data_IF_802567168341
#
_entry.id   IF_802567168341
#
_cell.length_a   1.000
_cell.length_b   1.000
_cell.length_c   1.000
_cell.angle_alpha   90.00
_cell.angle_beta   90.00
_cell.angle_gamma   90.00
#
_symmetry.space_group_name_H-M   'P 1'
#
loop_
_entity.id
_entity.type
_entity.pdbx_description
1 polymer ?
#
# COMPACT_ATOMS: atom_id res chain seq x y z
N UNK A 1 0.07 -22.19 11.56
CA UNK A 1 0.92 -22.86 12.88
C UNK A 1 1.90 -22.03 13.18
N UNK A 2 3.41 -21.83 12.07
CA UNK A 2 4.37 -21.16 12.78
C UNK A 2 3.65 -19.49 13.34
N UNK A 3 2.95 -19.04 12.07
CA UNK A 3 2.60 -17.36 12.27
C UNK A 3 1.84 -17.07 13.48
N UNK A 4 0.83 -18.19 13.82
CA UNK A 4 0.33 -18.22 15.22
C UNK A 4 0.97 -17.66 16.28
N UNK A 5 2.10 -18.71 16.50
CA UNK A 5 2.60 -18.79 17.23
C UNK A 5 3.71 -17.50 17.59
N UNK A 6 4.00 -17.04 16.04
CA UNK A 6 4.78 -15.63 16.35
C UNK A 6 3.48 -14.28 16.69
N UNK A 7 2.63 -14.36 16.19
CA UNK A 7 1.31 -13.06 16.81
C UNK A 7 1.67 -13.23 18.95
N UNK A 8 1.63 -14.60 18.95
CA UNK A 8 1.15 -15.09 20.40
C UNK A 8 2.67 -14.33 20.85
N UNK A 9 3.66 -14.91 20.65
CA UNK A 9 5.03 -13.92 21.19
C UNK A 9 5.10 -12.39 20.77
N UNK A 10 4.31 -12.19 20.27
CA UNK A 10 4.11 -10.38 19.75
C UNK A 10 5.42 -10.02 18.86
N UNK A 11 5.89 -10.56 18.57
CA UNK A 11 6.79 -10.89 17.30
C UNK A 11 6.51 -10.24 15.96
N UNK A 12 6.01 -8.65 15.47
CA UNK A 12 5.24 -8.06 15.17
C UNK A 12 6.04 -7.46 13.95
N UNK A 13 7.37 -7.36 14.06
CA UNK A 13 8.88 -7.12 13.36
C UNK A 13 9.31 -8.34 12.60
N UNK A 14 9.56 -9.39 13.34
CA UNK A 14 9.62 -10.72 12.54
C UNK A 14 8.38 -11.11 11.93
N UNK A 15 7.75 -10.66 11.80
CA UNK A 15 6.35 -11.31 10.88
C UNK A 15 6.14 -10.38 9.89
N UNK A 16 6.45 -8.98 9.85
CA UNK A 16 6.78 -8.03 8.62
C UNK A 16 7.22 -8.83 7.83
N UNK A 17 8.70 -8.55 8.42
CA UNK A 17 9.81 -9.27 7.73
C UNK A 17 9.48 -10.69 6.73
N UNK A 18 9.25 -11.54 7.59
CA UNK A 18 8.95 -12.66 6.76
C UNK A 18 7.87 -12.51 5.59
N UNK A 19 6.49 -12.01 6.18
CA UNK A 19 5.63 -11.98 5.04
C UNK A 19 4.97 -10.64 4.22
N UNK A 20 6.04 -9.36 4.48
CA UNK A 20 6.15 -8.93 3.65
C UNK A 20 7.70 -8.35 2.89
N UNK A 21 8.36 -8.45 3.57
CA UNK A 21 10.10 -7.69 2.86
C UNK A 21 10.12 -8.76 2.17
N UNK A 22 10.63 -9.58 2.63
CA UNK A 22 10.74 -11.10 2.19
C UNK A 22 10.08 -12.28 0.97
N UNK A 23 9.17 -11.59 1.37
CA UNK A 23 7.94 -12.74 0.52
C UNK A 23 7.63 -12.37 -0.32
N UNK A 24 6.77 -10.69 -0.49
CA UNK A 24 6.18 -10.45 -1.72
C UNK A 24 6.27 -8.84 -1.45
N UNK A 25 7.06 -8.24 -1.55
CA UNK A 25 7.03 -6.43 -1.44
C UNK A 25 6.79 -6.38 -2.61
N UNK A 26 5.63 -5.41 -3.22
CA UNK A 26 5.28 -4.45 -3.87
C UNK A 26 4.70 -3.25 -4.11
N UNK A 27 4.70 -2.64 -5.38
CA UNK A 27 4.33 -0.84 -5.02
C UNK A 27 3.38 -1.21 -6.13
N UNK A 28 1.93 -0.09 -5.61
CA UNK A 28 0.92 0.35 -5.86
C UNK A 28 0.60 1.58 -5.78
N UNK A 29 -0.16 2.09 -6.94
CA UNK A 29 -0.58 3.74 -6.50
C UNK A 29 -2.13 4.04 -6.24
N UNK A 30 -2.53 4.89 -5.48
CA UNK A 30 -3.28 5.07 -4.90
C UNK A 30 -4.15 6.66 -5.20
N UNK A 31 -5.06 7.12 -5.58
CA UNK A 31 -5.56 8.53 -5.26
C UNK A 31 -5.97 8.50 -3.96
N UNK A 32 -5.62 9.62 -3.78
CA UNK A 32 -6.26 10.29 -2.24
C UNK A 32 -7.43 10.74 -2.41
N UNK A 33 -7.98 11.41 -3.49
CA UNK A 33 -9.42 11.93 -3.75
C UNK A 33 -10.69 10.82 -4.25
N UNK A 34 -10.38 9.80 -4.74
CA UNK A 34 -11.62 9.19 -5.16
C UNK A 34 -11.41 8.23 -4.41
N UNK A 35 -9.83 7.82 -4.01
CA UNK A 35 -9.54 6.99 -2.96
C UNK A 35 -9.84 5.09 -3.68
N UNK A 36 -9.68 5.56 -5.21
CA UNK A 36 -9.08 4.17 -6.23
C UNK A 36 -7.63 3.49 -6.29
N UNK A 37 -7.46 2.79 -6.62
CA UNK A 37 -6.43 2.11 -7.26
C UNK A 37 -5.97 2.89 -8.59
N UNK A 38 -5.08 3.99 -8.59
CA UNK A 38 -4.90 4.26 -9.77
C UNK A 38 -3.30 3.17 -10.48
N UNK A 39 -3.65 3.38 -12.17
CA UNK A 39 -2.55 2.56 -13.26
C UNK A 39 -1.85 3.94 -13.27
N UNK A 40 -0.46 2.65 -13.65
CA UNK A 40 0.47 3.18 -13.95
C UNK A 40 0.12 3.75 -15.95
N UNK A 41 -0.18 4.89 -16.62
CA UNK A 41 -0.11 5.02 -17.65
C UNK A 41 1.06 5.44 -18.85
N UNK A 42 1.64 4.67 -19.84
CA UNK A 42 1.99 5.46 -20.76
C UNK A 42 1.54 5.60 -22.13
N UNK A 43 0.86 6.59 -22.42
CA UNK A 43 0.50 7.00 -23.52
C UNK A 43 -0.28 8.31 -23.49
N UNK A 44 -1.28 8.75 -24.73
CA UNK A 44 -1.35 10.26 -24.91
C UNK A 44 -3.08 9.94 -23.86
N UNK A 45 -3.02 10.73 -23.07
CA UNK A 45 -4.76 10.76 -22.48
C UNK A 45 -5.11 12.42 -22.60
N UNK A 46 -6.42 12.61 -23.31
CA UNK A 46 -6.75 13.75 -23.65
C UNK A 46 -5.81 14.79 -24.71
N UNK A 47 -5.41 14.22 -25.77
CA UNK A 47 -3.98 14.69 -26.38
C UNK A 47 -3.07 15.61 -26.05
N UNK A 48 -2.26 14.77 -24.34
CA UNK A 48 -1.38 15.09 -23.45
C UNK A 48 -0.57 13.84 -23.50
N UNK A 49 0.69 13.34 -23.94
CA UNK A 49 1.77 12.52 -23.56
C UNK A 49 2.08 12.33 -22.30
N UNK A 50 1.23 11.34 -21.17
CA UNK A 50 1.72 11.33 -20.15
C UNK A 50 1.91 9.88 -20.14
N UNK A 51 3.26 10.32 -19.22
CA UNK A 51 4.06 8.89 -18.44
C UNK A 51 4.32 9.27 -17.13
N UNK A 52 3.45 7.88 -16.10
CA UNK A 52 3.28 7.82 -14.84
C UNK A 52 2.28 7.48 -14.59
N UNK A 53 2.33 7.72 -13.19
CA UNK A 53 0.47 7.11 -12.55
C UNK A 53 -0.16 8.24 -12.79
N UNK A 54 -1.99 7.62 -13.17
CA UNK A 54 -2.59 8.37 -13.48
C UNK A 54 -4.22 7.76 -13.47
N UNK A 55 -4.86 9.16 -12.11
CA UNK A 55 -6.21 8.40 -11.74
C UNK A 55 -7.09 8.48 -13.22
N UNK A 56 -7.69 7.42 -13.66
CA UNK A 56 -8.96 7.35 -14.68
C UNK A 56 -10.26 7.95 -14.50
N UNK A 57 -10.42 8.14 -12.66
CA UNK A 57 -11.19 8.62 -12.54
C UNK A 57 -11.42 10.16 -12.14
N UNK A 58 -10.23 10.46 -11.54
CA UNK A 58 -10.20 12.03 -11.47
C UNK A 58 -9.45 12.97 -12.60
N UNK A 59 -9.01 11.84 -13.70
CA UNK A 59 -8.47 12.38 -14.81
C UNK A 59 -7.34 13.78 -14.50
N UNK A 60 -7.01 13.02 -13.04
CA UNK A 60 -5.33 14.20 -12.64
C UNK A 60 -4.19 13.31 -12.08
N UNK A 61 -3.04 13.44 -12.60
CA UNK A 61 -1.72 13.15 -11.78
C UNK A 61 -1.58 13.46 -10.23
N UNK A 62 -2.09 14.65 -10.08
CA UNK A 62 -2.31 15.51 -8.39
C UNK A 62 -2.28 14.09 -7.40
N UNK A 63 -2.03 14.43 -6.84
CA UNK A 63 -2.65 13.33 -4.99
C UNK A 63 -2.69 12.01 -5.25
N UNK A 64 -1.55 11.51 -6.25
CA UNK A 64 -1.21 10.18 -5.86
C UNK A 64 -0.34 10.15 -5.54
N UNK A 65 -0.41 8.75 -4.39
CA UNK A 65 0.25 8.19 -3.12
C UNK A 65 0.54 6.84 -3.83
N UNK A 66 2.18 6.53 -3.34
CA UNK A 66 2.78 5.36 -3.43
C UNK A 66 2.70 4.29 -2.06
N UNK A 67 1.81 3.35 -2.43
CA UNK A 67 2.12 2.44 -1.25
C UNK A 67 2.81 1.02 -1.05
N UNK A 68 3.28 0.33 -0.05
CA UNK A 68 3.84 -0.75 -0.56
C UNK A 68 2.66 -1.88 -0.36
N UNK A 69 2.45 -2.60 -0.72
CA UNK A 69 1.19 -3.82 -0.52
C UNK A 69 2.14 -5.30 -0.84
N UNK A 70 1.69 -6.18 -0.34
CA UNK A 70 2.12 -7.39 -0.92
C UNK A 70 1.50 -7.86 -2.05
N UNK A 71 2.36 -8.56 -2.89
CA UNK A 71 2.10 -9.07 -4.29
C UNK A 71 0.32 -9.29 -4.76
N UNK A 72 0.29 -10.31 -3.54
CA UNK A 72 -1.22 -11.21 -3.80
C UNK A 72 -2.32 -10.21 -3.53
N UNK A 73 -2.01 -9.46 -2.76
CA UNK A 73 -3.63 -8.01 -2.19
C UNK A 73 -3.34 -7.31 -3.63
N UNK A 74 -2.43 -7.13 -4.50
CA UNK A 74 -2.58 -6.24 -5.21
C UNK A 74 -3.21 -6.81 -6.56
N UNK A 75 -2.88 -7.73 -6.89
CA UNK A 75 -3.39 -8.95 -7.88
C UNK A 75 -5.07 -8.97 -7.09
N UNK A 76 -5.24 -9.41 -5.73
CA UNK A 76 -6.66 -9.46 -5.32
C UNK A 76 -8.01 -8.37 -5.69
N UNK A 77 -6.97 -6.96 -5.74
CA UNK A 77 -7.98 -5.66 -5.96
C UNK A 77 -7.92 -6.02 -8.03
N UNK A 78 -7.06 -6.37 -8.52
CA UNK A 78 -7.55 -6.45 -9.85
C UNK A 78 -8.28 -7.53 -10.46
N UNK A 79 -8.72 -8.86 -9.04
CA UNK A 79 -9.43 -9.42 -9.24
C UNK A 79 -11.11 -9.01 -9.03
N UNK A 80 -11.00 -8.10 -7.92
CA UNK A 80 -12.55 -7.71 -7.68
C UNK A 80 -12.66 -6.66 -8.66
N UNK A 81 -11.95 -5.95 -8.84
CA UNK A 81 -12.15 -4.70 -10.02
C UNK A 81 -12.85 -5.28 -11.66
N UNK A 82 -12.51 -6.84 -11.54
CA UNK A 82 -12.55 -7.03 -12.82
C UNK A 82 -14.12 -8.09 -12.37
N UNK A 83 -14.42 -8.49 -11.37
CA UNK A 83 -15.79 -8.80 -11.01
C UNK A 83 -16.83 -7.34 -10.56
N UNK A 84 -16.47 -6.22 -10.71
CA UNK A 84 -16.77 -4.83 -10.62
C UNK A 84 -17.21 -4.79 -9.00
N UNK A 85 -16.49 -4.84 -8.49
CA UNK A 85 -16.17 -4.35 -6.87
C UNK A 85 -14.71 -3.68 -6.77
N UNK A 86 -15.52 -2.44 -6.35
CA UNK A 86 -14.46 -1.26 -5.96
C UNK A 86 -14.04 -1.02 -4.72
N UNK A 87 -12.71 -1.38 -4.47
CA UNK A 87 -12.42 -0.92 -3.10
C UNK A 87 -11.48 0.51 -3.14
N UNK A 88 -11.68 1.20 -2.07
CA UNK A 88 -11.53 2.18 -1.46
C UNK A 88 -10.36 1.84 -0.43
N UNK A 89 -9.39 3.01 -0.79
CA UNK A 89 -7.78 2.96 -0.46
C UNK A 89 -8.19 4.07 1.03
N UNK A 90 -8.77 4.23 1.98
CA UNK A 90 -8.20 5.52 2.62
C UNK A 90 -6.55 5.61 3.51
N UNK A 91 -6.21 6.43 2.73
CA UNK A 91 -4.51 7.03 3.00
C UNK A 91 -5.21 8.42 3.84
N UNK A 92 -4.24 8.46 4.88
CA UNK A 92 -3.22 9.13 6.11
C UNK A 92 -2.07 9.07 6.42
N UNK A 93 -1.43 10.29 5.51
CA UNK A 93 -0.10 10.65 5.39
C UNK A 93 0.45 10.53 7.06
N UNK A 94 0.69 9.39 7.62
CA UNK A 94 1.21 9.47 8.87
C UNK A 94 2.82 10.42 9.05
N UNK A 95 3.10 11.75 9.48
CA UNK A 95 3.86 12.60 9.10
C UNK A 95 5.31 11.48 10.52
N UNK A 96 5.74 10.12 10.40
CA UNK A 96 6.38 9.49 11.09
C UNK A 96 7.26 9.18 10.08
N UNK A 97 8.48 10.51 10.29
CA UNK A 97 9.39 10.55 9.87
C UNK A 97 10.22 8.60 9.47
N UNK A 98 10.05 8.17 8.25
CA UNK A 98 10.78 7.07 7.79
C UNK A 98 12.16 7.09 8.41
N UNK A 99 12.63 6.75 9.63
CA UNK A 99 14.03 5.85 9.55
C UNK A 99 14.23 5.18 11.14
N UNK A 100 13.38 5.75 12.17
CA UNK A 100 14.08 4.96 13.57
C UNK A 100 12.60 4.11 14.58
N UNK A 101 11.42 4.99 13.85
CA UNK A 101 10.02 4.85 14.82
C UNK A 101 9.13 3.72 15.40
N UNK A 102 9.15 2.71 14.06
CA UNK A 102 8.67 1.25 14.59
C UNK A 102 9.29 0.71 15.45
N UNK A 103 10.68 0.94 16.01
CA UNK A 103 11.66 -0.02 16.97
C UNK A 103 10.59 1.15 18.13
N UNK A 104 11.14 2.46 18.41
CA UNK A 104 11.11 3.16 19.39
C UNK A 104 9.43 3.13 20.26
N UNK A 105 8.66 3.06 19.23
CA UNK A 105 7.09 2.99 19.37
C UNK A 105 6.44 1.60 19.87
N UNK A 106 7.32 0.59 20.04
CA UNK A 106 7.40 -0.93 20.35
C UNK A 106 7.96 -0.90 22.14
N UNK A 107 9.06 0.22 22.04
CA UNK A 107 9.77 -0.12 23.26
C UNK A 107 9.51 0.91 24.44
N UNK A 108 8.42 1.62 23.93
CA UNK A 108 7.52 2.17 25.15
C UNK A 108 6.72 1.44 25.89
N UNK A 109 5.94 0.72 25.49
CA UNK A 109 5.03 -0.77 25.57
C UNK A 109 5.42 -1.43 26.39
N UNK A 110 6.56 -2.27 26.52
CA UNK A 110 7.30 -3.05 27.16
C UNK A 110 7.95 -2.81 28.23
N UNK A 111 8.18 -1.73 28.92
CA UNK A 111 8.45 -1.42 29.85
C UNK A 111 7.87 -0.96 30.66
N UNK A 112 6.81 -1.34 31.38
CA UNK A 112 5.71 -0.99 32.58
C UNK A 112 5.14 -2.67 33.14
#
# INVERSE_FOLDING_TARGET
MELDCLIAHGASANLHERLFTLCDSSQMHACQKCKNAANVIDGTVDGRRIRGPYCLVCKSVDDIVRLNVPYGAKLLCQELFSMGISLKFETRLCRVSTRTLFWERYRTLFCK
#
